data_IF_803294303913
#
_entry.id   IF_803294303913
#
_cell.length_a   1.000
_cell.length_b   1.000
_cell.length_c   1.000
_cell.angle_alpha   90.00
_cell.angle_beta   90.00
_cell.angle_gamma   90.00
#
_symmetry.space_group_name_H-M   'P 1'
#
loop_
_entity.id
_entity.type
_entity.pdbx_description
1 polymer ?
#
# COMPACT_ATOMS: atom_id res chain seq x y z
N UNK A 1 -5.28 10.23 -27.25
CA UNK A 1 -4.60 9.09 -27.11
C UNK A 1 -3.34 9.67 -25.78
N UNK A 2 -3.83 9.19 -24.70
CA UNK A 2 -2.67 9.54 -23.63
C UNK A 2 -1.97 8.65 -23.59
N UNK A 3 -0.44 8.95 -23.98
CA UNK A 3 0.83 7.98 -23.65
C UNK A 3 1.74 8.82 -22.87
N UNK A 4 1.21 9.25 -22.10
CA UNK A 4 2.35 8.80 -20.84
C UNK A 4 2.77 8.03 -19.74
N UNK A 5 3.39 7.29 -20.68
CA UNK A 5 3.80 6.18 -20.21
C UNK A 5 4.80 6.38 -19.47
N UNK A 6 5.11 5.16 -18.17
CA UNK A 6 6.12 5.09 -17.18
C UNK A 6 7.55 5.83 -17.19
N UNK A 7 8.28 6.18 -18.52
CA UNK A 7 9.49 6.60 -18.79
C UNK A 7 10.16 8.35 -18.55
N UNK A 8 9.01 8.88 -18.25
CA UNK A 8 8.93 10.37 -18.45
C UNK A 8 9.69 10.78 -16.95
N UNK A 9 9.35 10.38 -15.93
CA UNK A 9 10.26 10.58 -14.51
C UNK A 9 12.00 10.13 -14.99
N UNK A 10 12.97 10.55 -15.14
CA UNK A 10 14.06 10.74 -14.80
C UNK A 10 14.24 9.72 -13.93
N UNK A 11 15.16 9.02 -13.41
CA UNK A 11 15.35 7.59 -11.95
C UNK A 11 15.97 8.07 -11.09
N UNK A 12 16.55 9.30 -11.58
CA UNK A 12 18.33 10.08 -10.50
C UNK A 12 17.07 10.74 -10.26
N UNK A 13 16.26 11.59 -10.54
CA UNK A 13 15.56 12.86 -10.01
C UNK A 13 14.92 13.19 -9.48
N UNK A 14 13.87 13.71 -8.47
CA UNK A 14 12.57 14.51 -8.63
C UNK A 14 11.95 15.17 -9.71
N UNK A 15 10.32 14.48 -9.81
CA UNK A 15 10.17 15.42 -10.72
C UNK A 15 9.20 16.42 -10.08
N UNK A 16 8.87 17.20 -10.62
CA UNK A 16 7.82 18.77 -10.00
C UNK A 16 6.74 19.30 -11.03
N UNK A 17 5.48 18.61 -10.51
CA UNK A 17 4.17 18.71 -11.49
C UNK A 17 4.02 20.49 -11.28
N UNK A 18 4.04 21.43 -12.28
CA UNK A 18 3.11 22.68 -11.37
C UNK A 18 1.95 22.57 -12.22
N UNK A 19 1.18 21.91 -11.40
CA UNK A 19 -0.11 22.09 -11.15
C UNK A 19 -1.52 22.99 -10.42
N UNK A 20 -1.90 23.38 -10.74
CA UNK A 20 -2.98 24.74 -10.52
C UNK A 20 -4.18 24.44 -9.89
N UNK A 21 -4.36 22.80 -9.12
CA UNK A 21 -5.45 22.24 -9.10
C UNK A 21 -5.09 21.38 -7.66
N UNK A 22 -5.66 21.17 -6.62
CA UNK A 22 -4.80 20.09 -5.36
C UNK A 22 -4.81 18.76 -6.33
N UNK A 23 -3.86 18.23 -6.14
CA UNK A 23 -4.14 16.67 -7.11
C UNK A 23 -4.86 15.71 -6.34
N UNK A 24 -5.51 16.00 -4.75
CA UNK A 24 -6.27 14.59 -4.36
C UNK A 24 -7.58 15.38 -4.04
N UNK A 25 -7.94 16.99 -4.21
CA UNK A 25 -9.68 17.25 -4.37
C UNK A 25 -10.30 18.54 -5.14
N UNK A 26 -8.90 18.28 -6.28
CA UNK A 26 -9.37 19.43 -7.34
C UNK A 26 -9.80 20.77 -6.98
N UNK A 27 -9.67 21.17 -5.72
CA UNK A 27 -9.37 22.84 -5.38
C UNK A 27 -8.67 23.39 -6.10
N UNK A 28 -8.53 24.86 -6.30
CA UNK A 28 -7.48 25.51 -6.98
C UNK A 28 -7.00 25.52 -6.14
N UNK A 29 -5.01 25.63 -6.20
CA UNK A 29 -3.88 25.98 -5.95
C UNK A 29 -4.11 27.75 -5.77
N UNK A 30 -4.34 28.58 -4.74
CA UNK A 30 -3.92 29.84 -4.38
C UNK A 30 -2.90 29.85 -3.13
N UNK A 31 -2.42 30.97 -2.86
CA UNK A 31 -1.62 31.71 -1.79
C UNK A 31 -1.63 31.29 -0.68
N UNK A 32 -3.09 31.14 -0.54
CA UNK A 32 -3.36 30.88 1.48
C UNK A 32 -3.73 29.19 1.67
N UNK A 33 -3.64 28.39 0.28
CA UNK A 33 -4.17 27.24 0.41
C UNK A 33 -3.12 25.91 -0.01
N UNK A 34 -1.67 26.80 -0.64
CA UNK A 34 -0.40 25.93 -1.56
C UNK A 34 0.47 25.37 -0.01
N UNK A 35 0.27 24.25 -0.73
CA UNK A 35 1.34 22.97 -0.23
C UNK A 35 1.93 21.93 -1.23
N UNK A 36 3.94 22.54 -1.12
CA UNK A 36 4.30 21.62 -1.75
C UNK A 36 4.38 20.59 -1.04
N UNK A 37 4.10 19.57 -2.07
CA UNK A 37 3.54 17.74 -1.41
C UNK A 37 4.78 17.11 -2.19
N UNK A 38 5.01 15.93 -1.11
CA UNK A 38 5.73 14.54 -2.09
C UNK A 38 5.01 13.71 -1.47
N UNK A 39 4.66 13.49 -3.50
CA UNK A 39 3.79 12.21 -2.90
C UNK A 39 3.90 10.88 -2.36
N UNK A 40 5.08 11.00 -2.39
CA UNK A 40 5.84 9.37 -0.86
C UNK A 40 6.66 10.24 -0.37
N UNK A 41 5.91 10.36 1.25
CA UNK A 41 6.79 11.39 2.28
C UNK A 41 8.33 11.26 2.23
N UNK A 42 9.09 11.72 2.23
CA UNK A 42 10.85 11.43 2.45
C UNK A 42 10.65 11.00 3.78
N UNK A 43 9.81 10.65 4.80
CA UNK A 43 9.74 10.29 6.01
C UNK A 43 8.70 9.10 6.04
N UNK A 44 8.26 8.60 4.92
CA UNK A 44 7.60 7.49 4.61
C UNK A 44 8.19 6.46 4.18
N UNK A 45 9.45 6.38 3.80
CA UNK A 45 10.34 5.46 3.59
C UNK A 45 11.68 5.61 4.62
N UNK A 46 12.34 4.37 4.41
CA UNK A 46 13.75 4.90 5.37
C UNK A 46 14.56 6.32 4.75
N UNK A 47 15.21 6.58 5.47
CA UNK A 47 16.04 7.90 5.23
C UNK A 47 17.35 7.67 4.30
N UNK A 48 17.51 8.39 3.15
CA UNK A 48 18.58 8.08 1.83
C UNK A 48 18.28 6.80 1.27
N UNK A 49 16.74 6.50 1.10
CA UNK A 49 16.55 5.33 0.32
C UNK A 49 16.12 6.62 -1.12
N UNK A 50 15.97 7.76 -0.85
CA UNK A 50 15.67 8.24 -2.17
C UNK A 50 16.91 9.35 -2.85
N UNK A 51 18.12 8.93 -2.37
CA UNK A 51 19.24 8.96 -2.90
C UNK A 51 19.80 9.02 -4.34
N UNK A 52 19.52 9.84 -5.13
CA UNK A 52 19.71 9.16 -6.86
C UNK A 52 18.29 8.77 -7.04
N UNK A 53 17.25 8.80 -6.32
CA UNK A 53 16.11 8.18 -6.92
C UNK A 53 15.03 9.28 -7.27
N UNK A 54 14.04 8.99 -8.01
CA UNK A 54 12.73 9.84 -8.39
C UNK A 54 11.94 9.81 -7.11
N UNK A 55 11.25 11.02 -7.03
CA UNK A 55 9.62 11.31 -6.15
C UNK A 55 8.86 12.32 -7.08
N UNK A 56 7.69 11.99 -6.78
CA UNK A 56 6.59 13.24 -7.97
C UNK A 56 6.51 14.09 -6.79
N UNK A 57 7.00 15.33 -7.29
CA UNK A 57 6.45 16.39 -6.57
C UNK A 57 5.13 17.36 -7.08
N UNK A 58 4.20 17.87 -6.13
CA UNK A 58 3.27 18.04 -6.46
C UNK A 58 2.39 19.80 -5.59
N UNK A 59 1.84 20.06 -6.31
CA UNK A 59 1.17 21.28 -5.57
C UNK A 59 -0.54 20.31 -4.64
N UNK A 60 -0.29 20.96 -3.34
CA UNK A 60 -2.00 19.97 -2.75
C UNK A 60 -2.22 21.42 -1.98
N UNK A 61 -3.68 21.04 -1.76
CA UNK A 61 -4.59 21.85 -0.52
C UNK A 61 -3.41 21.44 0.85
N UNK A 62 -3.18 22.61 1.99
CA UNK A 62 -3.01 22.66 2.79
C UNK A 62 -3.05 21.25 3.88
N UNK A 63 -5.10 21.34 3.25
CA UNK A 63 -5.41 19.94 4.46
C UNK A 63 -5.92 18.84 3.82
N UNK A 64 -5.04 18.41 2.69
CA UNK A 64 -5.61 17.08 2.08
C UNK A 64 -3.54 16.84 2.29
N UNK A 65 -2.92 17.50 2.06
CA UNK A 65 -1.42 17.30 2.80
C UNK A 65 -1.66 16.41 3.87
N UNK A 66 -1.91 17.70 4.93
CA UNK A 66 -2.17 17.20 6.76
C UNK A 66 -2.44 16.40 6.53
N UNK A 67 -4.17 15.61 6.49
CA UNK A 67 -4.44 14.32 6.10
C UNK A 67 -3.61 13.46 6.10
N UNK A 68 -3.30 13.22 4.70
CA UNK A 68 -1.98 11.95 4.43
C UNK A 68 -1.00 12.23 4.90
N UNK A 69 -0.40 13.22 5.33
CA UNK A 69 0.94 13.17 6.52
C UNK A 69 0.29 12.89 7.77
N UNK A 70 -0.66 12.74 8.45
CA UNK A 70 -1.25 11.88 9.02
C UNK A 70 -1.69 10.69 9.23
N UNK A 71 -1.77 10.06 7.92
CA UNK A 71 -1.70 8.64 7.25
C UNK A 71 -0.31 7.80 7.56
N UNK A 72 0.79 8.72 6.84
CA UNK A 72 2.10 8.23 6.42
C UNK A 72 2.61 7.87 7.56
N UNK A 73 2.31 8.91 8.95
CA UNK A 73 2.84 8.84 10.19
C UNK A 73 3.20 7.41 10.52
N UNK A 74 1.90 6.78 11.09
CA UNK A 74 1.84 5.58 11.93
C UNK A 74 2.35 4.60 10.60
N UNK A 75 1.77 4.51 9.64
CA UNK A 75 2.03 3.56 8.83
C UNK A 75 3.42 3.04 7.93
N UNK A 76 4.33 4.41 7.90
CA UNK A 76 5.39 4.29 7.78
C UNK A 76 5.94 3.23 8.94
N UNK A 77 5.68 3.84 10.00
CA UNK A 77 5.95 3.12 11.16
C UNK A 77 6.42 1.68 11.38
N UNK A 78 4.78 1.41 11.52
CA UNK A 78 4.36 0.02 11.44
C UNK A 78 4.97 -0.94 10.10
N UNK A 79 4.64 -0.48 8.81
CA UNK A 79 5.22 -1.53 7.95
C UNK A 79 7.16 -1.27 7.71
N UNK A 80 7.62 -0.14 7.82
CA UNK A 80 9.04 -0.10 8.41
C UNK A 80 9.86 -1.32 9.23
N UNK A 81 9.00 -1.67 10.75
CA UNK A 81 9.19 -2.32 12.15
C UNK A 81 8.74 -3.81 11.52
N UNK A 82 7.42 -4.09 10.20
CA UNK A 82 7.45 -5.44 9.93
C UNK A 82 8.65 -6.05 9.00
N UNK A 83 8.59 -4.87 8.50
CA UNK A 83 10.18 -5.31 7.37
C UNK A 83 11.53 -5.95 7.79
N UNK A 84 11.50 -5.00 9.24
CA UNK A 84 12.68 -5.16 9.87
C UNK A 84 13.07 -6.88 10.18
N UNK A 85 11.63 -7.15 11.05
CA UNK A 85 11.34 -8.29 11.78
C UNK A 85 11.56 -9.46 11.07
N UNK A 86 11.19 -9.53 9.57
CA UNK A 86 10.85 -10.74 8.61
C UNK A 86 12.17 -10.32 7.58
N UNK A 87 12.54 -9.37 7.30
CA UNK A 87 14.01 -9.71 6.59
C UNK A 87 15.22 -9.89 7.67
N UNK A 88 16.01 -10.63 7.12
CA UNK A 88 16.93 -11.20 8.14
C UNK A 88 18.50 -10.29 7.62
N UNK A 89 18.08 -9.77 6.50
CA UNK A 89 19.05 -8.53 6.20
C UNK A 89 19.01 -7.52 5.55
N UNK A 90 18.01 -7.03 6.92
CA UNK A 90 17.51 -5.56 6.49
C UNK A 90 18.52 -4.82 6.72
N UNK A 91 18.87 -3.39 5.77
CA UNK A 91 20.01 -2.59 5.96
C UNK A 91 20.20 -1.40 6.81
N UNK A 92 21.19 -1.39 7.47
CA UNK A 92 21.31 -0.32 8.92
C UNK A 92 20.30 0.51 9.01
N UNK A 93 20.76 1.25 7.81
CA UNK A 93 19.75 2.59 7.70
C UNK A 93 18.34 2.30 7.96
N UNK A 94 17.64 1.24 7.47
CA UNK A 94 16.62 0.52 7.52
C UNK A 94 15.64 0.08 8.96
N UNK A 95 16.76 -0.21 9.46
CA UNK A 95 17.06 -0.75 11.07
C UNK A 95 16.65 0.76 11.73
N UNK A 96 18.16 1.09 11.81
CA UNK A 96 17.62 2.54 12.39
C UNK A 96 16.72 3.28 11.98
N UNK A 97 16.31 3.53 11.33
CA UNK A 97 14.80 4.44 10.62
C UNK A 97 14.05 4.12 11.47
N UNK A 98 13.43 2.86 11.16
CA UNK A 98 12.22 1.78 12.01
C UNK A 98 12.38 2.15 13.45
N UNK A 99 13.35 1.67 14.20
CA UNK A 99 13.72 2.03 15.36
C UNK A 99 13.23 3.47 16.26
N UNK A 100 14.06 4.36 15.16
CA UNK A 100 14.11 5.63 15.59
C UNK A 100 12.34 6.09 15.61
N UNK A 101 11.31 5.47 14.26
CA UNK A 101 10.26 6.08 14.33
C UNK A 101 8.94 5.14 15.17
N UNK A 102 9.72 3.80 15.79
CA UNK A 102 8.81 3.22 16.70
C UNK A 102 8.60 3.77 18.20
N UNK A 103 9.44 4.20 18.76
CA UNK A 103 10.10 5.13 19.56
C UNK A 103 8.85 6.75 19.58
N UNK A 104 8.79 7.18 18.31
CA UNK A 104 8.07 8.56 18.67
C UNK A 104 6.77 8.70 17.80
N UNK A 105 6.52 7.42 16.94
CA UNK A 105 5.28 7.45 16.62
C UNK A 105 4.27 6.78 17.28
N UNK A 106 3.12 7.17 16.87
CA UNK A 106 1.98 6.63 17.92
C UNK A 106 0.79 5.37 17.28
N UNK A 107 0.84 4.46 17.37
CA UNK A 107 -0.05 3.56 16.81
C UNK A 107 -1.63 4.18 16.84
N UNK A 108 -2.38 4.13 16.05
CA UNK A 108 -3.29 4.82 15.94
C UNK A 108 -4.36 4.20 16.69
N UNK A 109 -4.31 2.63 16.80
CA UNK A 109 -5.30 1.35 16.93
C UNK A 109 -5.38 1.72 18.82
N UNK A 110 -4.07 1.35 18.92
CA UNK A 110 -4.18 1.50 20.70
C UNK A 110 -4.17 2.33 21.17
N UNK A 111 -3.22 3.81 20.62
CA UNK A 111 -2.78 5.50 21.31
C UNK A 111 -1.36 4.72 21.89
N UNK A 112 -0.64 4.30 21.90
CA UNK A 112 0.38 4.05 22.20
C UNK A 112 1.76 4.50 21.36
N UNK A 113 2.70 4.30 21.88
CA UNK A 113 3.84 4.19 21.02
C UNK A 113 4.22 3.07 20.45
N UNK A 114 4.22 3.14 19.25
CA UNK A 114 4.63 1.93 18.23
C UNK A 114 5.30 0.50 19.16
N UNK A 115 6.63 0.82 19.74
CA UNK A 115 7.69 0.21 20.48
C UNK A 115 6.61 -0.27 21.86
N UNK A 116 5.68 0.03 22.29
CA UNK A 116 4.91 0.12 23.50
C UNK A 116 3.20 -0.64 22.91
N UNK A 117 3.35 -0.73 21.54
CA UNK A 117 2.05 -1.29 20.96
C UNK A 117 1.67 -2.54 20.52
N UNK A 118 2.37 -3.75 21.36
CA UNK A 118 2.33 -4.81 20.95
C UNK A 118 0.84 -5.37 21.30
N UNK A 119 0.39 -6.33 20.81
CA UNK A 119 -0.90 -7.30 20.71
C UNK A 119 -0.52 -8.27 21.72
N UNK A 120 -0.51 -8.72 23.09
CA UNK A 120 -0.49 -9.52 23.90
C UNK A 120 -2.15 -10.64 24.01
N UNK A 121 -2.19 -11.46 23.62
CA UNK A 121 -3.13 -12.43 23.92
C UNK A 121 -3.20 -13.97 24.08
N UNK A 122 -4.36 -14.81 24.56
CA UNK A 122 -4.02 -16.06 24.53
C UNK A 122 -4.67 -16.59 24.27
N UNK A 123 -4.79 -18.08 23.50
CA UNK A 123 -5.41 -18.70 22.64
C UNK A 123 -5.56 -20.24 23.89
N UNK A 124 -6.91 -20.51 24.00
CA UNK A 124 -6.49 -21.99 24.85
C UNK A 124 -7.46 -22.97 23.68
N UNK A 125 -7.12 -23.89 23.83
CA UNK A 125 -7.30 -25.39 23.06
C UNK A 125 -7.05 -26.51 23.95
N UNK A 126 -8.66 -26.94 23.65
CA UNK A 126 -8.50 -28.52 24.45
C UNK A 126 -7.90 -29.32 23.96
N UNK A 127 -6.91 -30.19 24.90
CA UNK A 127 -5.89 -31.43 24.36
C UNK A 127 -6.63 -32.42 24.68
N UNK A 128 -7.14 -33.14 25.95
CA UNK A 128 -7.75 -34.15 26.48
C UNK A 128 -8.89 -33.99 27.41
N UNK A 129 -10.06 -34.55 27.78
CA UNK A 129 -11.24 -34.43 29.20
C UNK A 129 -10.56 -34.06 29.87
N UNK A 130 -10.61 -32.97 30.18
CA UNK A 130 -10.22 -32.07 31.34
C UNK A 130 -9.10 -31.60 31.16
N UNK A 131 -7.92 -31.10 29.95
CA UNK A 131 -7.31 -30.53 30.34
C UNK A 131 -7.53 -29.27 28.60
N UNK A 132 -6.86 -28.70 29.31
CA UNK A 132 -6.22 -27.13 27.93
C UNK A 132 -4.89 -27.12 28.21
N UNK A 133 -4.56 -26.43 26.87
CA UNK A 133 -3.55 -26.18 26.32
C UNK A 133 -3.58 -24.81 26.47
N UNK A 134 -2.96 -23.46 27.13
CA UNK A 134 -2.80 -22.11 26.95
C UNK A 134 -1.70 -21.55 26.14
N UNK A 135 -2.04 -21.13 25.11
CA UNK A 135 -0.94 -20.50 24.24
C UNK A 135 -0.97 -18.70 24.73
N UNK A 136 0.03 -18.26 25.24
CA UNK A 136 0.02 -16.81 24.74
C UNK A 136 1.09 -16.27 23.69
N UNK A 137 0.27 -14.98 23.69
CA UNK A 137 1.22 -14.56 21.97
C UNK A 137 1.43 -13.37 22.24
N UNK A 138 1.93 -12.87 21.35
CA UNK A 138 2.51 -11.41 21.31
C UNK A 138 2.71 -11.17 20.25
N UNK A 139 2.07 -10.07 19.27
CA UNK A 139 2.14 -9.56 17.65
C UNK A 139 2.33 -8.16 17.72
N UNK A 140 2.68 -7.49 16.72
CA UNK A 140 3.67 -6.37 16.72
C UNK A 140 2.28 -5.51 16.67
N UNK A 141 2.73 -4.06 16.52
CA UNK A 141 1.55 -3.16 16.34
C UNK A 141 0.99 -3.69 14.87
N UNK A 142 -0.20 -3.21 15.35
CA UNK A 142 -1.01 -3.38 13.58
C UNK A 142 -1.71 -2.28 13.08
N UNK A 143 -1.56 -2.52 11.79
CA UNK A 143 -1.65 -1.60 10.81
C UNK A 143 -3.65 -1.27 11.11
N UNK A 144 -4.20 -0.41 10.95
CA UNK A 144 -5.97 -0.11 10.44
C UNK A 144 -5.89 -0.28 8.83
N UNK A 145 -6.85 -1.01 8.74
CA UNK A 145 -7.00 -1.62 6.78
C UNK A 145 -7.61 -0.51 6.46
N UNK A 146 -8.65 0.62 6.94
CA UNK A 146 -9.49 1.43 6.31
C UNK A 146 -8.10 2.95 6.10
N UNK A 147 -7.36 3.05 7.23
CA UNK A 147 -6.53 4.28 7.03
C UNK A 147 -5.62 3.41 5.82
N UNK A 148 -5.08 2.43 5.87
CA UNK A 148 -4.28 1.93 4.73
C UNK A 148 -4.91 2.07 3.23
N UNK A 149 -6.06 1.72 2.84
CA UNK A 149 -6.88 1.84 1.93
C UNK A 149 -6.84 3.76 1.81
N UNK A 150 -7.27 4.71 2.60
CA UNK A 150 -7.16 6.21 2.59
C UNK A 150 -5.86 6.43 2.33
N UNK A 151 -4.89 5.91 2.79
CA UNK A 151 -3.13 6.14 2.26
C UNK A 151 -3.42 6.08 0.58
N UNK A 152 -3.44 4.77 0.61
CA UNK A 152 -3.45 4.18 -0.80
C UNK A 152 -4.23 4.99 -2.08
N UNK A 153 -5.32 5.71 -1.86
CA UNK A 153 -6.06 6.46 -2.34
C UNK A 153 -5.32 8.35 -2.74
N UNK A 154 -4.88 8.01 -1.66
CA UNK A 154 -3.86 9.73 -1.80
C UNK A 154 -2.98 9.48 -2.92
N UNK A 155 -2.03 8.20 -2.85
CA UNK A 155 -0.56 7.65 -3.51
C UNK A 155 -1.41 7.83 -5.03
N UNK A 156 -2.38 6.99 -5.41
CA UNK A 156 -2.60 6.62 -6.47
C UNK A 156 -3.50 7.49 -6.71
N UNK A 157 -4.11 9.03 -6.52
CA UNK A 157 -4.72 10.06 -6.98
C UNK A 157 -3.75 10.58 -7.44
N UNK A 158 -2.54 11.21 -6.76
CA UNK A 158 -1.81 11.77 -7.40
C UNK A 158 -0.66 11.36 -8.59
N UNK A 159 -0.61 9.95 -8.39
CA UNK A 159 0.10 9.08 -9.77
C UNK A 159 -0.70 9.37 -11.02
N UNK A 160 -2.32 8.62 -10.74
CA UNK A 160 -3.69 9.09 -11.64
C UNK A 160 -3.51 10.78 -12.09
N UNK A 161 -3.53 11.33 -11.35
CA UNK A 161 -3.52 12.61 -11.37
C UNK A 161 -2.21 13.34 -12.76
N UNK A 162 -1.09 12.50 -12.29
CA UNK A 162 -0.05 12.46 -13.31
C UNK A 162 -0.23 11.78 -14.34
N UNK A 163 -0.60 10.78 -14.84
CA UNK A 163 -0.62 10.03 -15.76
C UNK A 163 -1.73 11.19 -17.24
N UNK A 164 -2.64 11.85 -16.63
CA UNK A 164 -3.62 11.84 -16.81
C UNK A 164 -3.07 13.89 -17.27
N UNK A 165 -2.14 14.38 -16.73
CA UNK A 165 -1.75 15.83 -16.81
C UNK A 165 -2.08 16.15 -18.14
N UNK A 166 -2.55 17.28 -18.45
CA UNK A 166 -2.41 18.46 -19.65
C UNK A 166 -1.38 19.53 -19.22
N UNK A 167 -0.54 19.95 -20.02
CA UNK A 167 0.29 20.38 -20.17
C UNK A 167 -0.30 21.89 -20.39
N UNK A 168 -1.18 21.90 -21.22
CA UNK A 168 -2.13 23.17 -21.36
C UNK A 168 -2.83 24.22 -20.57
N UNK A 169 -3.41 23.20 -19.45
CA UNK A 169 -4.76 23.73 -18.90
C UNK A 169 -3.77 23.31 -17.12
N UNK A 170 -2.74 23.11 -17.35
CA UNK A 170 -1.80 22.42 -16.07
C UNK A 170 -3.24 21.89 -14.83
N UNK A 171 -3.48 20.82 -15.29
CA UNK A 171 -4.72 20.39 -14.85
C UNK A 171 -4.59 18.40 -14.73
N UNK A 172 -4.26 17.68 -13.97
CA UNK A 172 -4.52 16.22 -14.32
C UNK A 172 -6.39 15.75 -14.25
N UNK A 173 -6.44 14.96 -14.37
CA UNK A 173 -8.13 14.27 -14.37
C UNK A 173 -7.93 13.24 -13.00
N UNK A 174 -9.34 12.99 -12.87
CA UNK A 174 -10.04 11.65 -11.53
C UNK A 174 -10.86 10.78 -12.07
N UNK A 175 -10.10 9.52 -11.71
CA UNK A 175 -10.94 8.56 -11.83
C UNK A 175 -12.61 8.73 -11.78
N UNK A 176 -13.30 8.01 -12.84
CA UNK A 176 -14.97 8.58 -12.10
C UNK A 176 -15.01 6.68 -11.76
N UNK A 177 -16.37 6.86 -10.84
CA UNK A 177 -16.87 5.21 -10.41
C UNK A 177 -16.32 5.00 -9.36
N UNK A 178 -15.56 5.59 -8.63
CA UNK A 178 -15.11 5.43 -7.33
C UNK A 178 -14.17 4.53 -6.84
N UNK A 179 -13.20 4.27 -6.40
CA UNK A 179 -12.52 3.43 -5.23
C UNK A 179 -12.30 2.25 -5.13
N UNK A 180 -12.40 1.04 -5.42
CA UNK A 180 -12.65 0.00 -4.32
C UNK A 180 -11.76 -0.80 -4.03
N UNK A 181 -11.45 -0.89 -2.88
CA UNK A 181 -10.06 -1.70 -2.35
C UNK A 181 -10.29 -3.58 -2.44
N UNK A 182 -9.53 -4.27 -2.96
CA UNK A 182 -9.41 -5.36 -2.69
C UNK A 182 -8.82 -6.27 -1.60
N UNK A 183 -7.80 -6.26 -1.62
CA UNK A 183 -6.76 -7.17 -0.58
C UNK A 183 -5.82 -6.33 -0.08
N UNK A 184 -5.10 -7.02 1.10
CA UNK A 184 -3.81 -6.29 1.67
C UNK A 184 -3.11 -7.34 2.19
N UNK A 185 -2.05 -7.48 2.30
CA UNK A 185 -1.21 -8.60 2.76
C UNK A 185 0.27 -7.93 3.08
N UNK A 186 0.37 -8.89 4.50
CA UNK A 186 2.19 -8.65 4.43
C UNK A 186 3.42 -9.42 4.10
N UNK A 187 4.25 -9.06 3.83
CA UNK A 187 5.35 -9.92 2.84
C UNK A 187 5.59 -11.61 3.02
N UNK A 188 4.74 -12.26 4.01
CA UNK A 188 5.33 -12.93 4.86
C UNK A 188 3.67 -14.45 3.90
N UNK A 189 3.46 -13.55 3.02
CA UNK A 189 1.46 -13.95 2.65
C UNK A 189 1.48 -13.50 1.69
N UNK A 190 2.37 -13.15 0.55
CA UNK A 190 2.48 -12.53 -0.57
C UNK A 190 1.89 -13.39 -1.56
N UNK A 191 2.31 -14.96 -0.89
CA UNK A 191 1.97 -15.98 -2.64
C UNK A 191 0.31 -16.38 -1.98
N UNK A 192 -0.12 -15.82 -1.10
CA UNK A 192 -1.48 -16.40 -1.19
C UNK A 192 -2.73 -16.70 -2.29
N UNK A 193 -3.45 -17.32 -2.56
CA UNK A 193 -4.29 -17.39 -3.57
C UNK A 193 -5.18 -16.23 -3.96
N UNK A 194 -5.10 -15.02 -3.27
CA UNK A 194 -5.92 -13.69 -3.34
C UNK A 194 -5.11 -13.36 -4.08
N UNK A 195 -3.80 -12.38 -3.61
CA UNK A 195 -2.50 -11.96 -4.46
C UNK A 195 -2.40 -12.83 -5.67
N UNK A 196 -1.88 -14.45 -5.76
CA UNK A 196 -1.56 -14.65 -6.70
C UNK A 196 -2.78 -14.25 -8.16
N UNK A 197 -4.01 -14.68 -7.76
CA UNK A 197 -5.40 -14.89 -8.22
C UNK A 197 -5.49 -13.68 -8.86
N UNK A 198 -5.24 -12.31 -8.27
CA UNK A 198 -5.31 -10.69 -8.72
C UNK A 198 -4.30 -10.51 -9.83
N UNK A 199 -3.12 -11.11 -9.44
CA UNK A 199 -2.05 -10.63 -10.19
C UNK A 199 -1.98 -11.51 -11.74
N UNK A 200 -3.03 -12.84 -11.73
CA UNK A 200 -2.85 -13.46 -13.00
C UNK A 200 -3.83 -12.91 -13.73
N UNK A 201 -5.35 -12.66 -13.09
CA UNK A 201 -6.17 -11.33 -13.80
C UNK A 201 -6.04 -10.29 -13.86
N UNK A 202 -4.80 -9.86 -13.69
CA UNK A 202 -5.02 -8.25 -14.07
C UNK A 202 -3.43 -8.09 -15.14
N UNK A 203 -2.73 -9.61 -15.10
CA UNK A 203 -1.33 -9.87 -15.88
C UNK A 203 -0.99 -8.82 -17.31
N UNK A 204 -2.69 -8.85 -17.85
CA UNK A 204 -2.59 -8.80 -19.55
C UNK A 204 -2.94 -7.27 -19.68
N UNK A 205 -3.49 -6.80 -18.95
CA UNK A 205 -3.95 -5.35 -18.30
C UNK A 205 -2.51 -4.45 -19.39
N UNK A 206 -3.03 -3.15 -20.10
CA UNK A 206 -2.66 -2.05 -20.34
C UNK A 206 -1.65 -1.70 -19.31
N UNK A 207 -0.73 -1.95 -19.04
CA UNK A 207 0.18 -0.71 -18.01
C UNK A 207 0.45 0.60 -18.18
N UNK A 208 -0.30 1.07 -17.79
CA UNK A 208 0.03 3.04 -17.74
C UNK A 208 0.70 3.42 -16.78
N UNK A 209 0.50 3.02 -15.72
CA UNK A 209 1.89 3.91 -14.56
C UNK A 209 2.92 2.54 -13.61
N UNK A 210 3.77 2.57 -13.85
CA UNK A 210 4.45 1.70 -12.50
C UNK A 210 5.68 2.10 -12.37
N UNK A 211 5.71 2.40 -10.83
CA UNK A 211 6.90 3.39 -10.39
C UNK A 211 7.46 2.57 -8.93
N UNK A 212 8.38 2.13 -9.54
CA UNK A 212 9.48 1.76 -8.39
C UNK A 212 10.71 2.79 -7.78
N UNK A 213 10.51 3.00 -7.02
CA UNK A 213 11.64 4.37 -5.91
C UNK A 213 11.67 4.18 -4.60
N UNK A 214 12.66 4.97 -4.19
CA UNK A 214 13.15 4.88 -2.83
C UNK A 214 13.88 2.98 -2.46
N UNK A 215 14.85 2.85 -3.35
CA UNK A 215 15.50 1.36 -3.76
C UNK A 215 14.10 0.36 -3.38
N UNK A 216 13.25 0.30 -3.89
CA UNK A 216 12.53 -0.47 -3.61
C UNK A 216 11.45 -0.60 -2.45
N UNK A 217 11.57 0.30 -1.58
CA UNK A 217 10.97 0.62 -0.70
C UNK A 217 9.24 0.96 -0.86
N UNK A 218 9.21 1.90 -1.98
CA UNK A 218 7.77 2.13 -2.72
C UNK A 218 7.92 1.73 -3.93
N UNK A 219 6.67 0.30 -4.37
CA UNK A 219 5.94 -0.02 -5.47
C UNK A 219 4.98 0.89 -5.77
N UNK A 220 4.56 1.26 -6.82
CA UNK A 220 2.96 1.33 -7.47
C UNK A 220 2.97 0.30 -8.81
N UNK A 221 1.65 0.31 -8.96
CA UNK A 221 1.55 0.20 -10.86
C UNK A 221 -0.08 0.47 -10.91
N UNK A 222 -0.39 0.97 -11.82
CA UNK A 222 -1.86 1.02 -12.46
C UNK A 222 -1.86 0.58 -14.43
N UNK A 223 -2.69 -0.11 -14.21
CA UNK A 223 -3.43 -1.02 -15.20
C UNK A 223 -4.69 -0.89 -15.65
N UNK A 224 -4.88 -0.34 -16.99
CA UNK A 224 -6.04 -0.11 -17.72
C UNK A 224 -6.96 -1.67 -18.20
N UNK A 225 -8.06 -1.62 -17.73
CA UNK A 225 -8.65 -2.80 -18.26
C UNK A 225 -8.96 -2.33 -20.20
N UNK A 226 -9.27 -3.63 -20.84
CA UNK A 226 -8.70 -4.00 -21.98
C UNK A 226 -10.14 -3.17 -23.06
N UNK A 227 -11.49 -3.17 -22.33
CA UNK A 227 -12.38 -2.93 -23.15
C UNK A 227 -13.21 -2.04 -22.21
N UNK A 228 -13.05 -2.38 -20.51
CA UNK A 228 -14.22 -1.21 -19.20
C UNK A 228 -13.48 -0.29 -19.03
N UNK A 229 -14.12 0.67 -18.34
CA UNK A 229 -14.11 1.72 -17.72
C UNK A 229 -13.32 1.25 -16.21
N UNK A 230 -12.68 0.30 -16.05
CA UNK A 230 -12.34 -0.05 -14.86
C UNK A 230 -10.33 -0.39 -14.77
N UNK A 231 -9.95 0.17 -13.65
CA UNK A 231 -8.30 -0.12 -14.03
C UNK A 231 -7.97 -0.82 -12.60
N UNK A 232 -6.77 -1.49 -12.65
CA UNK A 232 -6.45 -1.89 -11.36
C UNK A 232 -5.28 -1.13 -10.72
N UNK A 233 -4.83 -1.22 -9.92
CA UNK A 233 -3.79 -0.62 -9.20
C UNK A 233 -3.22 -1.44 -7.76
N UNK A 234 -2.01 -1.38 -7.85
CA UNK A 234 -1.28 -2.34 -6.63
C UNK A 234 -0.23 -1.08 -6.06
N UNK A 235 0.01 -1.18 -4.45
CA UNK A 235 1.03 -0.75 -3.90
C UNK A 235 2.33 -1.37 -3.22
N UNK A 236 2.93 -1.06 -2.67
CA UNK A 236 4.19 -1.80 -2.13
C UNK A 236 4.66 -0.94 -1.46
N UNK A 237 4.38 -1.13 0.14
CA UNK A 237 5.08 -0.15 0.94
C UNK A 237 5.83 -1.07 1.78
N UNK A 238 7.36 -0.18 1.49
CA UNK A 238 8.22 -0.49 3.19
C UNK A 238 8.90 -2.26 2.65
N UNK A 239 8.48 -2.63 1.64
CA UNK A 239 8.87 -4.10 1.03
C UNK A 239 8.00 -5.09 1.95
N UNK A 240 7.33 -4.70 2.68
CA UNK A 240 6.37 -5.30 4.54
C UNK A 240 4.72 -5.49 3.98
N UNK A 241 4.70 -4.65 2.67
CA UNK A 241 3.17 -4.40 2.82
C UNK A 241 2.98 -4.20 1.82
N UNK A 242 1.81 -5.17 1.46
CA UNK A 242 0.93 -4.57 -0.39
C UNK A 242 0.01 -4.61 0.18
N UNK A 243 -1.22 -3.44 -1.27
CA UNK A 243 -2.30 -3.20 -1.39
C UNK A 243 -2.77 -3.15 -2.60
N UNK A 244 -4.21 -4.05 -2.90
CA UNK A 244 -4.30 -4.08 -4.20
C UNK A 244 -5.66 -3.78 -4.20
N UNK A 245 -6.31 -3.37 -5.33
CA UNK A 245 -7.91 -3.23 -6.27
C UNK A 245 -8.15 -2.55 -7.41
N UNK A 246 -9.08 -2.13 -7.05
CA UNK A 246 -9.61 -1.07 -8.63
C UNK A 246 -10.22 0.22 -8.17
N UNK A 247 -10.17 0.83 -9.22
CA UNK A 247 -10.77 2.41 -9.67
C UNK A 247 -11.53 2.12 -10.75
N UNK A 248 -12.85 3.02 -10.87
CA UNK A 248 -13.88 2.58 -11.91
C UNK A 248 -14.89 2.04 -12.14
N UNK A 249 -15.30 1.42 -12.91
CA UNK A 249 -16.54 0.53 -12.76
C UNK A 249 -16.53 -0.23 -12.08
N UNK A 250 -17.37 -0.87 -10.64
CA UNK A 250 -17.67 -1.00 -9.90
C UNK A 250 -18.41 -2.78 -10.14
N UNK A 251 -18.88 -2.98 -11.06
CA UNK A 251 -19.63 -4.03 -11.72
C UNK A 251 -18.65 -5.11 -12.06
N UNK A 252 -17.36 -4.30 -12.90
CA UNK A 252 -16.51 -5.27 -13.26
C UNK A 252 -15.13 -5.22 -12.38
N UNK A 253 -15.03 -4.43 -11.51
CA UNK A 253 -14.36 -4.70 -10.47
C UNK A 253 -14.43 -6.03 -9.84
N UNK A 254 -15.86 -6.29 -9.07
CA UNK A 254 -16.77 -7.14 -8.68
C UNK A 254 -16.05 -8.64 -9.61
N UNK A 255 -16.75 -8.65 -10.67
CA UNK A 255 -16.87 -9.37 -11.50
C UNK A 255 -15.18 -9.82 -11.87
N UNK A 256 -14.13 -9.61 -11.60
CA UNK A 256 -12.66 -10.10 -11.29
C UNK A 256 -12.40 -10.35 -9.96
N UNK A 257 -12.94 -9.83 -9.16
CA UNK A 257 -13.12 -10.41 -7.76
C UNK A 257 -13.36 -11.72 -7.38
N UNK A 258 -14.59 -11.51 -8.20
CA UNK A 258 -15.48 -13.18 -7.84
C UNK A 258 -14.49 -14.22 -8.98
N UNK A 259 -13.71 -14.38 -9.67
CA UNK A 259 -13.24 -14.81 -9.97
C UNK A 259 -11.91 -15.54 -9.02
N UNK A 260 -11.31 -14.70 -8.32
CA UNK A 260 -9.86 -14.56 -7.17
C UNK A 260 -10.15 -15.90 -6.41
N UNK A 261 -9.93 -16.56 -5.92
CA UNK A 261 -10.13 -18.27 -5.07
C UNK A 261 -9.94 -17.50 -3.79
N UNK A 262 -11.13 -17.66 -2.55
CA UNK A 262 -10.56 -17.60 -1.23
C UNK A 262 -9.68 -17.74 -0.10
N UNK A 263 -9.74 -17.08 0.55
CA UNK A 263 -8.59 -17.68 1.58
C UNK A 263 -9.50 -18.84 2.46
N UNK A 264 -8.38 -20.44 2.16
CA UNK A 264 -9.27 -21.47 3.03
C UNK A 264 -8.71 -20.83 4.56
N UNK A 265 -9.21 -21.05 5.81
CA UNK A 265 -9.28 -21.03 6.67
C UNK A 265 -9.30 -22.55 7.92
N UNK A 266 -8.09 -22.61 8.83
CA UNK A 266 -8.82 -23.67 9.16
C UNK A 266 -9.75 -23.54 10.21
N UNK A 267 -10.66 -24.17 10.32
CA UNK A 267 -11.48 -23.62 12.09
C UNK A 267 -10.66 -24.51 13.35
N UNK A 268 -10.11 -24.26 13.94
CA UNK A 268 -9.86 -24.75 15.31
C UNK A 268 -10.69 -23.77 16.16
N UNK A 269 -11.41 -25.30 16.69
CA UNK A 269 -12.60 -25.10 17.32
C UNK A 269 -12.51 -24.78 19.03
N UNK A 270 -13.52 -23.78 19.99
CA UNK A 270 -13.56 -23.60 21.39
C UNK A 270 -14.67 -25.03 21.78
N UNK A 271 -14.17 -25.14 22.82
CA UNK A 271 -15.14 -25.84 23.78
C UNK A 271 -16.20 -24.83 24.57
N UNK A 272 -15.75 -23.26 24.08
CA UNK A 272 -16.45 -22.13 24.88
C UNK A 272 -17.48 -21.19 24.10
N UNK A 273 -17.30 -22.15 22.57
CA UNK A 273 -18.61 -21.16 22.01
C UNK A 273 -17.83 -20.17 21.13
N UNK A 274 -16.65 -19.76 21.06
CA UNK A 274 -15.38 -18.96 19.92
C UNK A 274 -15.22 -20.09 19.01
N UNK A 275 -14.96 -19.24 17.35
CA UNK A 275 -14.67 -19.91 16.64
C UNK A 275 -12.72 -19.49 16.55
N UNK A 276 -12.12 -20.14 16.84
CA UNK A 276 -10.54 -19.89 15.53
C UNK A 276 -10.85 -20.08 14.91
N UNK A 277 -9.96 -19.32 13.78
CA UNK A 277 -9.80 -19.30 12.83
C UNK A 277 -7.96 -19.64 12.48
N UNK A 278 -7.69 -20.19 11.50
CA UNK A 278 -5.79 -20.18 11.44
C UNK A 278 -5.51 -20.66 9.91
N UNK A 279 -4.54 -20.02 9.70
CA UNK A 279 -3.97 -19.98 8.41
C UNK A 279 -2.87 -19.72 7.94
N UNK A 280 -2.22 -20.58 7.52
CA UNK A 280 -0.24 -20.81 7.59
C UNK A 280 -0.10 -19.55 6.09
N UNK A 281 0.70 -18.91 6.56
CA UNK A 281 1.17 -18.10 5.74
C UNK A 281 2.05 -18.50 4.21
N UNK A 282 1.86 -17.54 3.47
CA UNK A 282 2.31 -18.55 1.94
C UNK A 282 3.32 -17.29 1.10
N UNK A 283 4.68 -17.67 1.58
CA UNK A 283 5.74 -16.28 0.93
C UNK A 283 5.60 -16.54 -0.61
N UNK A 284 6.07 -15.41 -1.30
CA UNK A 284 6.04 -15.46 -2.66
C UNK A 284 8.02 -15.12 -2.93
N UNK A 285 7.97 -16.04 -4.30
CA UNK A 285 9.88 -15.62 -4.68
C UNK A 285 9.86 -14.55 -5.34
N UNK A 286 10.69 -14.45 -5.52
CA UNK A 286 11.30 -12.58 -6.30
C UNK A 286 10.80 -13.12 -7.85
N UNK A 287 10.94 -14.45 -7.67
CA UNK A 287 10.77 -15.49 -9.71
C UNK A 287 9.18 -15.18 -10.35
N UNK A 288 8.18 -15.50 -8.76
CA UNK A 288 6.55 -16.04 -9.34
C UNK A 288 6.52 -14.28 -9.20
N UNK A 289 6.73 -13.59 -8.61
CA UNK A 289 6.18 -12.19 -7.87
C UNK A 289 6.32 -11.60 -9.65
N UNK A 290 5.40 -11.35 -10.68
CA UNK A 290 5.00 -10.41 -11.56
C UNK A 290 4.13 -9.28 -11.91
N UNK A 291 3.83 -9.01 -10.68
CA UNK A 291 2.85 -7.99 -10.00
C UNK A 291 3.33 -6.43 -10.49
N UNK A 292 4.70 -6.01 -10.80
CA UNK A 292 5.44 -5.26 -10.83
C UNK A 292 6.54 -4.96 -11.34
N UNK A 293 6.50 -6.45 -12.42
CA UNK A 293 7.45 -6.95 -14.16
C UNK A 293 6.57 -6.12 -14.96
N UNK A 294 7.26 -5.55 -15.71
CA UNK A 294 6.87 -4.76 -17.02
C UNK A 294 6.44 -5.73 -18.07
N UNK A 295 5.77 -6.09 -19.04
CA UNK A 295 5.45 -6.64 -19.72
C UNK A 295 6.04 -6.57 -20.69
N UNK A 296 7.09 -7.50 -21.30
CA UNK A 296 8.23 -7.25 -22.91
C UNK A 296 6.55 -6.86 -23.65
N UNK A 297 6.05 -6.12 -24.52
CA UNK A 297 4.91 -5.66 -25.47
C UNK A 297 6.20 -5.73 -26.69
#
# INVERSE_FOLDING_TARGET
>A
MIHKILSDLKNDRSALLKNVTCVYCGTPITKQNDSKEHVISRKFVPKSSFDNKWNLIVQACKECNGVKSDLENDISAITLELYNRFEKNAPEFAIADAKRKSKNCFSRQTKKLIKDSEIVGKVTFPYTDGKTIIHHYKAPARLDEVRCFELAKYHLMAFFYFITFDEKTMKGGFWQNGFHPAFQVNFQDWGNKEQIGFMNEVRHWETRWQGITANGFFKSIIKKHPTEKCWSWALEWNKSYRLTGFFGCRKTAESIVAKIPELEWRTVTDVVGKKYLLRDEVPLSDEDDILFKLQNV
#
